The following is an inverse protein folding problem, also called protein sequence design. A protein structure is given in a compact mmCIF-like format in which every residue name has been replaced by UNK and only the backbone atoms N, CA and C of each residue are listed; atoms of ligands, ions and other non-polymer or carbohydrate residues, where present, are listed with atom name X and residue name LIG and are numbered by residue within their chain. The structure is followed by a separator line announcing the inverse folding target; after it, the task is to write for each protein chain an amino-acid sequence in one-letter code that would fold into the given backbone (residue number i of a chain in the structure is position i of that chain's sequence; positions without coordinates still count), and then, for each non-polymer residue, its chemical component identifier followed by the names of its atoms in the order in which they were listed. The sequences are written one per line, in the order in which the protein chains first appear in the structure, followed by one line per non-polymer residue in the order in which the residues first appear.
data_IF_020570591292
#
_entry.id   IF_020570591292
#
_cell.length_a   1.000
_cell.length_b   1.000
_cell.length_c   1.000
_cell.angle_alpha   90.00
_cell.angle_beta   90.00
_cell.angle_gamma   90.00
#
_symmetry.space_group_name_H-M   'P 1'
#
loop_
_entity.id
_entity.type
_entity.pdbx_description
1 polymer ?
#
# COMPACT_ATOMS: atom_id res chain seq x y z
N UNK A 1 9.16 31.54 -10.34
CA UNK A 1 8.99 33.42 -11.03
C UNK A 1 9.01 33.76 -9.30
N UNK A 2 10.01 34.57 -8.76
CA UNK A 2 9.30 34.72 -7.23
C UNK A 2 10.53 36.24 -7.58
N UNK A 3 10.74 36.77 -8.26
CA UNK A 3 11.53 38.42 -8.38
C UNK A 3 10.70 39.73 -7.99
N UNK A 4 9.20 39.40 -7.97
CA UNK A 4 8.77 40.52 -7.74
C UNK A 4 8.29 40.83 -6.24
N UNK A 5 8.08 39.74 -5.43
CA UNK A 5 7.86 39.45 -3.65
C UNK A 5 9.47 40.48 -2.93
N UNK A 6 10.21 40.01 -2.76
CA UNK A 6 11.76 41.04 -2.19
C UNK A 6 11.85 42.04 -3.10
N UNK A 7 11.44 42.34 -4.01
CA UNK A 7 11.86 43.49 -4.37
C UNK A 7 10.83 44.90 -4.11
N UNK A 8 9.56 44.31 -3.43
CA UNK A 8 8.42 44.86 -2.95
C UNK A 8 8.64 45.07 -1.36
N UNK A 9 9.44 44.39 -0.79
CA UNK A 9 9.78 44.15 0.94
C UNK A 9 11.09 45.10 1.24
N UNK A 10 11.69 45.49 0.65
CA UNK A 10 13.12 46.64 0.54
C UNK A 10 12.29 48.02 0.62
N UNK A 11 11.42 48.42 0.44
CA UNK A 11 11.07 50.26 0.11
C UNK A 11 10.64 50.80 1.37
N UNK A 12 10.57 50.44 3.04
CA UNK A 12 9.73 51.12 3.45
C UNK A 12 10.12 49.91 5.16
N UNK A 13 11.32 50.87 6.04
CA UNK A 13 11.55 50.33 7.26
C UNK A 13 12.83 49.09 7.26
N UNK A 14 14.09 48.70 7.70
CA UNK A 14 14.40 47.98 8.06
C UNK A 14 13.91 47.04 8.49
N UNK A 15 13.48 45.69 7.82
CA UNK A 15 12.50 44.70 8.71
C UNK A 15 13.57 44.14 9.80
N UNK A 16 13.32 43.78 10.83
CA UNK A 16 14.27 43.14 12.16
C UNK A 16 14.83 42.00 11.86
N UNK A 17 16.12 41.82 11.45
CA UNK A 17 17.29 40.89 11.02
C UNK A 17 16.59 39.63 11.71
N UNK A 18 15.96 39.28 12.53
CA UNK A 18 15.47 38.11 13.22
C UNK A 18 13.89 37.56 11.71
N UNK A 19 13.23 38.40 11.34
CA UNK A 19 11.99 38.47 10.36
C UNK A 19 12.67 37.72 8.99
N UNK A 20 14.01 38.62 8.82
CA UNK A 20 14.54 38.18 7.90
C UNK A 20 14.88 36.72 7.54
N UNK A 21 15.47 36.17 8.80
CA UNK A 21 16.39 34.99 8.81
C UNK A 21 14.73 33.88 9.19
N UNK A 22 13.97 34.23 9.70
CA UNK A 22 12.76 33.15 9.56
C UNK A 22 12.43 32.94 8.38
N UNK A 23 12.25 34.08 7.68
CA UNK A 23 11.97 34.12 6.25
C UNK A 23 12.50 33.07 5.72
N UNK A 24 13.84 33.19 5.88
CA UNK A 24 15.09 32.45 4.93
C UNK A 24 14.90 31.32 5.48
N UNK A 25 14.62 30.77 7.02
CA UNK A 25 14.88 29.74 7.27
C UNK A 25 13.46 28.70 6.59
N UNK A 26 12.19 29.26 6.91
CA UNK A 26 10.93 29.26 6.41
C UNK A 26 10.97 28.45 4.99
N UNK A 27 11.80 29.51 3.98
CA UNK A 27 11.78 29.05 2.60
C UNK A 27 12.60 27.37 2.55
N UNK A 28 13.92 27.53 3.04
CA UNK A 28 14.74 26.03 3.13
C UNK A 28 14.19 25.03 3.41
N UNK A 29 13.13 25.26 5.01
CA UNK A 29 12.44 23.94 5.41
C UNK A 29 11.07 23.48 4.24
N UNK A 30 10.97 24.91 3.72
CA UNK A 30 9.52 24.83 2.59
C UNK A 30 10.67 23.85 1.55
N UNK A 31 11.36 24.40 1.31
CA UNK A 31 12.11 23.27 -0.46
C UNK A 31 12.37 21.68 0.05
N UNK A 32 12.67 21.84 1.59
CA UNK A 32 12.69 20.16 1.92
C UNK A 32 11.94 19.31 1.96
N UNK A 33 10.88 19.88 2.44
CA UNK A 33 9.67 19.42 2.36
C UNK A 33 9.09 18.90 0.83
N UNK A 34 9.56 19.82 0.37
CA UNK A 34 9.04 19.48 -1.19
C UNK A 34 9.74 18.47 -2.04
N UNK A 35 11.06 18.92 -1.46
CA UNK A 35 12.14 17.50 -2.09
C UNK A 35 11.85 16.24 -1.61
N UNK A 36 11.48 16.18 -0.12
CA UNK A 36 10.97 14.94 0.21
C UNK A 36 9.41 14.68 -0.55
N UNK A 37 8.77 15.41 -0.66
CA UNK A 37 7.52 14.95 -1.34
C UNK A 37 7.54 14.60 -2.36
N UNK A 38 8.24 15.21 -3.32
CA UNK A 38 9.16 14.64 -4.92
C UNK A 38 9.86 13.43 -4.79
N UNK A 39 10.53 13.33 -3.94
CA UNK A 39 11.20 11.80 -3.61
C UNK A 39 9.80 10.70 -3.25
N UNK A 40 9.79 11.14 -2.67
CA UNK A 40 8.08 10.04 -2.13
C UNK A 40 7.31 9.74 -3.66
N UNK A 41 7.10 10.85 -4.41
CA UNK A 41 5.97 10.54 -5.38
C UNK A 41 6.83 9.52 -6.61
N UNK A 42 8.56 10.14 -6.74
CA UNK A 42 9.03 9.22 -7.20
C UNK A 42 9.24 7.81 -7.21
N UNK A 43 9.54 7.36 -6.11
CA UNK A 43 9.42 6.20 -4.93
C UNK A 43 8.78 5.28 -5.89
N UNK A 44 6.95 6.24 -5.13
CA UNK A 44 5.77 5.44 -5.60
C UNK A 44 5.46 4.87 -7.07
N UNK A 45 5.91 6.05 -8.15
CA UNK A 45 5.59 5.83 -9.28
C UNK A 45 6.21 4.77 -9.97
N UNK A 46 8.02 4.72 -9.40
CA UNK A 46 8.71 3.94 -9.68
C UNK A 46 8.48 1.71 -9.46
N UNK A 47 7.56 2.26 -7.97
CA UNK A 47 7.13 0.86 -7.65
C UNK A 47 5.94 0.71 -8.52
N UNK A 48 5.19 1.67 -8.82
CA UNK A 48 3.85 1.04 -9.80
C UNK A 48 4.88 0.48 -11.27
N UNK A 49 5.44 1.26 -11.77
CA UNK A 49 5.75 1.14 -13.08
C UNK A 49 6.60 -0.03 -13.13
N UNK A 50 7.42 -0.44 -12.44
CA UNK A 50 8.20 -1.92 -12.06
C UNK A 50 7.14 -2.72 -11.67
N UNK A 51 6.02 -2.47 -11.08
CA UNK A 51 4.89 -3.82 -10.94
C UNK A 51 4.39 -4.09 -12.44
N UNK A 52 4.31 -3.10 -13.19
CA UNK A 52 3.73 -3.11 -14.57
C UNK A 52 4.90 -4.02 -15.09
N UNK A 53 5.68 -3.36 -15.56
CA UNK A 53 7.16 -4.01 -15.93
C UNK A 53 7.10 -5.18 -15.99
N UNK A 54 7.46 -5.65 -14.49
CA UNK A 54 7.46 -7.27 -14.04
C UNK A 54 6.63 -7.55 -13.95
N UNK A 55 5.80 -7.87 -14.30
CA UNK A 55 4.11 -8.31 -14.47
C UNK A 55 4.23 -8.73 -16.08
N UNK A 56 4.86 -7.55 -16.84
CA UNK A 56 4.55 -7.57 -18.35
C UNK A 56 5.80 -8.46 -19.15
N UNK A 57 6.94 -8.22 -18.37
CA UNK A 57 8.35 -9.52 -18.68
C UNK A 57 7.71 -11.14 -18.14
N UNK A 58 7.51 -11.14 -17.18
CA UNK A 58 7.01 -12.33 -16.47
C UNK A 58 5.81 -13.12 -16.95
N UNK A 59 5.09 -12.25 -18.84
CA UNK A 59 4.28 -13.04 -18.96
C UNK A 59 4.59 -12.57 -20.68
N UNK A 60 5.80 -12.28 -20.99
CA UNK A 60 6.02 -12.02 -22.57
C UNK A 60 6.78 -13.32 -23.41
N UNK A 61 7.10 -14.61 -22.38
CA UNK A 61 7.25 -15.55 -23.20
C UNK A 61 5.98 -16.18 -23.83
N UNK A 62 5.49 -16.52 -25.08
CA UNK A 62 4.48 -17.56 -25.69
C UNK A 62 5.04 -19.07 -26.14
N UNK A 63 4.70 -20.05 -26.15
CA UNK A 63 3.21 -20.11 -25.54
C UNK A 63 3.93 -20.06 -23.96
N UNK A 64 2.97 -19.96 -22.72
CA UNK A 64 2.91 -19.77 -21.58
C UNK A 64 3.31 -21.39 -21.42
N UNK A 65 4.46 -21.15 -20.55
CA UNK A 65 4.98 -22.67 -20.08
C UNK A 65 3.61 -23.25 -18.43
N UNK A 66 3.06 -24.38 -19.14
CA UNK A 66 2.27 -24.36 -17.32
C UNK A 66 3.19 -24.75 -16.27
N UNK A 67 2.50 -23.94 -15.09
CA UNK A 67 3.14 -23.98 -13.70
C UNK A 67 3.63 -25.21 -13.21
N UNK A 68 4.59 -25.86 -12.61
CA UNK A 68 4.64 -26.76 -12.09
C UNK A 68 3.09 -26.58 -10.91
N UNK A 69 2.53 -27.66 -10.70
CA UNK A 69 1.88 -27.55 -9.31
C UNK A 69 2.54 -27.35 -8.24
N UNK A 70 1.42 -26.30 -7.55
CA UNK A 70 2.02 -25.34 -6.02
C UNK A 70 2.03 -26.71 -5.33
N UNK A 71 3.01 -26.45 -3.95
CA UNK A 71 3.32 -27.77 -3.34
C UNK A 71 1.68 -27.61 -2.24
N UNK A 72 1.53 -28.68 -1.62
CA UNK A 72 0.59 -28.61 -1.25
C UNK A 72 0.68 -29.14 0.45
N UNK A 73 -0.39 -28.36 1.34
CA UNK A 73 -0.21 -28.26 2.97
C UNK A 73 0.57 -26.98 3.30
N UNK A 74 0.76 -26.25 2.20
CA UNK A 74 1.84 -25.18 3.01
C UNK A 74 1.02 -23.68 2.05
N UNK A 75 1.64 -22.50 3.33
CA UNK A 75 0.78 -21.16 3.06
C UNK A 75 1.52 -20.63 1.78
N UNK A 76 1.16 -20.01 0.25
CA UNK A 76 1.29 -19.98 -0.96
C UNK A 76 1.50 -18.56 -1.00
N UNK A 77 1.08 -17.60 0.33
CA UNK A 77 1.00 -16.07 0.04
C UNK A 77 2.55 -16.14 0.42
N UNK A 78 2.96 -14.75 -0.04
CA UNK A 78 4.37 -14.17 0.38
C UNK A 78 4.36 -13.30 1.09
N UNK A 79 5.81 -13.70 2.19
CA UNK A 79 5.33 -12.72 3.60
C UNK A 79 3.95 -12.88 4.16
N UNK A 80 3.51 -13.96 4.64
CA UNK A 80 1.83 -13.67 4.82
C UNK A 80 1.78 -13.20 6.34
N UNK A 81 2.60 -13.16 7.00
CA UNK A 81 2.72 -12.60 8.16
C UNK A 81 3.04 -11.21 8.38
N UNK A 82 3.27 -10.58 7.36
CA UNK A 82 3.88 -8.97 7.64
C UNK A 82 4.98 -8.98 8.18
N UNK A 83 6.07 -10.19 8.65
CA UNK A 83 7.31 -9.76 8.94
C UNK A 83 8.21 -9.37 8.61
N UNK A 84 8.64 -9.91 7.30
CA UNK A 84 9.78 -9.71 6.59
C UNK A 84 9.34 -7.98 6.24
N UNK A 85 10.67 -6.94 6.02
CA UNK A 85 10.84 -5.82 5.65
C UNK A 85 11.33 -5.69 4.20
N UNK A 86 10.25 -4.65 3.64
CA UNK A 86 10.91 -4.57 2.71
C UNK A 86 11.44 -2.93 2.68
N UNK A 87 11.47 -1.95 1.41
CA UNK A 87 12.35 -0.80 1.18
C UNK A 87 11.07 0.12 2.04
N UNK A 88 9.66 0.20 1.48
CA UNK A 88 9.01 0.92 2.46
C UNK A 88 7.98 0.26 3.05
N UNK A 89 7.48 -0.90 3.03
CA UNK A 89 6.32 -1.68 3.56
C UNK A 89 7.08 -3.19 3.89
N UNK A 90 6.19 -4.12 4.42
CA UNK A 90 6.37 -5.27 4.39
C UNK A 90 6.71 -6.09 3.27
N UNK A 91 7.38 -6.81 2.72
CA UNK A 91 8.52 -7.33 1.60
C UNK A 91 7.31 -8.33 1.02
N UNK A 92 7.13 -7.47 -0.44
CA UNK A 92 6.19 -8.72 -1.01
C UNK A 92 4.55 -7.91 -1.43
N UNK A 93 4.11 -6.80 -0.44
CA UNK A 93 3.12 -6.25 -0.40
C UNK A 93 3.09 -4.84 -1.01
N UNK A 94 1.74 -4.35 -1.32
CA UNK A 94 1.81 -3.19 -1.59
C UNK A 94 0.57 -2.10 -1.68
N UNK A 95 0.26 -1.07 -1.44
CA UNK A 95 -1.17 -0.58 -0.85
C UNK A 95 -1.35 0.29 -2.31
N UNK A 96 -2.87 -0.21 -2.60
CA UNK A 96 -3.69 0.47 -3.10
C UNK A 96 -4.90 1.26 -2.99
N UNK A 97 -5.10 2.66 -3.12
CA UNK A 97 -6.15 3.45 -3.21
C UNK A 97 -6.86 3.05 -4.49
N UNK A 98 -8.45 2.40 -3.83
CA UNK A 98 -9.17 2.27 -5.24
C UNK A 98 -10.17 3.77 -5.38
N UNK A 99 -10.09 4.68 -5.31
CA UNK A 99 -9.97 6.01 -5.99
C UNK A 99 -8.65 6.76 -5.73
N UNK A 100 -8.03 7.43 -6.93
CA UNK A 100 -7.21 7.60 -7.36
C UNK A 100 -7.35 9.23 -7.08
N UNK A 101 -7.87 9.74 -7.18
CA UNK A 101 -8.97 11.23 -6.47
C UNK A 101 -9.14 11.63 -4.92
N UNK A 102 -8.93 9.57 -4.42
CA UNK A 102 -9.44 10.25 -2.54
C UNK A 102 -8.32 9.66 -1.91
N UNK A 103 -7.02 10.18 -2.02
CA UNK A 103 -6.19 9.97 -1.02
C UNK A 103 -5.67 10.11 0.61
N UNK A 104 -7.40 10.51 1.26
CA UNK A 104 -7.17 10.26 2.40
C UNK A 104 -6.61 10.21 3.75
N UNK A 105 -6.87 8.78 2.92
CA UNK A 105 -7.06 7.64 4.01
C UNK A 105 -5.63 7.05 3.48
N UNK A 106 -4.90 6.26 4.72
CA UNK A 106 -3.42 5.67 5.53
C UNK A 106 -3.45 4.32 5.16
N UNK A 107 -2.91 3.91 5.11
CA UNK A 107 -2.22 2.12 5.01
C UNK A 107 -0.78 2.49 5.67
N UNK A 108 -0.41 1.05 6.46
CA UNK A 108 0.57 1.19 7.50
C UNK A 108 1.01 -0.04 8.06
N UNK A 109 2.20 -0.10 7.95
CA UNK A 109 3.11 -1.57 7.85
C UNK A 109 3.08 -1.43 9.47
N UNK A 110 2.72 -1.94 10.41
CA UNK A 110 2.13 -1.36 12.02
C UNK A 110 3.62 -2.18 12.51
N UNK A 111 4.14 -1.92 13.70
CA UNK A 111 4.83 -2.81 14.60
C UNK A 111 4.43 -2.96 15.93
N UNK A 112 3.94 -3.88 16.42
CA UNK A 112 3.68 -4.14 18.14
C UNK A 112 4.59 -3.19 18.83
N UNK A 113 3.75 -3.00 20.21
CA UNK A 113 4.31 -1.83 20.73
C UNK A 113 4.80 -0.11 20.57
N UNK A 114 4.19 0.09 19.34
CA UNK A 114 4.27 1.73 19.03
C UNK A 114 3.12 1.99 19.48
N UNK A 115 1.93 1.50 19.81
CA UNK A 115 0.69 2.06 20.75
C UNK A 115 0.68 1.08 21.76
N UNK A 116 -0.56 1.62 22.85
CA UNK A 116 -0.62 1.05 23.82
C UNK A 116 -1.59 -0.27 23.62
N UNK A 117 -2.11 -0.40 22.47
CA UNK A 117 -2.75 -1.25 21.73
C UNK A 117 -2.64 -2.28 20.73
N UNK A 118 -2.46 -3.72 20.44
CA UNK A 118 -1.61 -4.57 20.36
C UNK A 118 -2.59 -5.31 18.91
N UNK A 119 -2.82 -4.17 17.98
CA UNK A 119 -3.38 -4.48 16.31
C UNK A 119 -2.29 -5.83 15.82
N UNK A 120 -1.97 -6.64 16.56
CA UNK A 120 -1.10 -7.82 15.71
C UNK A 120 -1.72 -8.88 16.18
N UNK A 121 -1.86 -10.04 15.00
CA UNK A 121 -2.75 -11.11 15.50
C UNK A 121 -1.35 -11.93 16.39
N UNK A 122 -0.63 -12.35 15.51
CA UNK A 122 0.70 -13.16 15.82
C UNK A 122 1.94 -12.41 15.14
N UNK A 123 2.87 -12.55 16.01
CA UNK A 123 4.75 -11.74 15.84
C UNK A 123 4.39 -10.64 15.82
N UNK A 124 5.02 -9.59 15.47
CA UNK A 124 5.25 -8.59 15.37
C UNK A 124 4.69 -7.60 14.70
N UNK A 125 4.24 -7.90 13.71
CA UNK A 125 3.71 -6.83 12.63
C UNK A 125 2.47 -7.12 12.24
N UNK A 126 1.95 -6.29 11.37
CA UNK A 126 0.81 -6.61 10.32
C UNK A 126 0.21 -5.30 9.57
N UNK A 127 -0.50 -5.58 8.48
CA UNK A 127 -0.79 -4.85 7.71
C UNK A 127 -1.97 -3.79 8.38
N UNK A 128 -2.06 -2.47 8.27
CA UNK A 128 -3.01 -1.60 8.56
C UNK A 128 -3.27 -0.67 7.99
N UNK A 129 -5.22 -0.59 8.05
CA UNK A 129 -5.78 0.77 7.37
C UNK A 129 -6.57 1.65 8.34
N UNK A 130 -6.25 3.08 8.16
CA UNK A 130 -6.29 4.39 8.99
C UNK A 130 -7.32 5.05 7.71
N UNK A 131 -8.53 5.43 8.47
CA UNK A 131 -9.20 6.54 7.74
C UNK A 131 -9.45 6.18 6.22
N UNK A 132 -10.05 4.79 6.11
CA UNK A 132 -10.31 4.55 4.64
C UNK A 132 -11.15 5.65 4.13
N UNK A 133 -10.90 5.94 2.57
CA UNK A 133 -12.16 6.75 1.76
C UNK A 133 -13.13 5.81 1.45
N UNK A 134 -14.39 6.42 0.62
CA UNK A 134 -15.69 5.28 0.94
C UNK A 134 -15.13 4.29 -0.22
N UNK A 135 -14.14 4.68 -1.46
CA UNK A 135 -13.86 3.16 -2.26
C UNK A 135 -12.50 2.37 -1.58
N UNK A 136 -12.50 2.46 -0.37
CA UNK A 136 -11.42 1.75 0.35
C UNK A 136 -9.96 2.03 -0.33
N UNK A 137 -8.86 1.07 0.57
CA UNK A 137 -7.64 1.20 0.36
C UNK A 137 -7.68 -0.42 0.50
N UNK A 138 -6.48 -1.24 -0.60
CA UNK A 138 -6.04 -2.63 -0.38
C UNK A 138 -4.69 -2.64 -0.03
N UNK A 139 -4.56 -3.65 0.76
CA UNK A 139 -3.08 -4.27 0.48
C UNK A 139 -2.99 -5.45 0.02
N UNK A 140 -2.48 -5.21 -1.18
CA UNK A 140 -2.63 -6.79 -1.95
C UNK A 140 -1.19 -6.91 -2.54
N UNK A 141 -0.70 -8.11 -2.69
CA UNK A 141 0.50 -8.38 -3.59
C UNK A 141 0.72 -8.24 -4.73
N UNK A 142 1.70 -7.53 -5.24
CA UNK A 142 1.72 -7.34 -6.59
C UNK A 142 2.40 -8.41 -7.88
N UNK A 143 1.70 -8.18 -8.66
CA UNK A 143 1.75 -9.18 -10.13
C UNK A 143 3.09 -10.57 -10.10
N UNK A 144 4.30 -9.75 -9.88
CA UNK A 144 5.46 -10.01 -9.36
C UNK A 144 5.59 -11.47 -8.50
N UNK A 145 4.73 -11.26 -7.38
CA UNK A 145 4.67 -12.16 -6.68
C UNK A 145 3.26 -13.24 -6.50
N UNK A 146 2.31 -12.90 -7.22
CA UNK A 146 0.94 -13.67 -7.98
C UNK A 146 0.97 -15.51 -8.35
N UNK A 147 0.32 -15.76 -7.59
CA UNK A 147 0.45 -17.54 -8.17
C UNK A 147 0.24 -17.80 -9.12
N UNK A 148 0.88 -18.74 -9.59
CA UNK A 148 0.68 -19.57 -10.82
C UNK A 148 0.15 -20.76 -10.56
N UNK A 149 -1.23 -20.60 -10.92
CA UNK A 149 -2.09 -21.80 -10.96
C UNK A 149 -2.84 -22.64 -11.77
N UNK A 150 -2.82 -23.92 -12.01
CA UNK A 150 -3.53 -24.65 -13.23
C UNK A 150 -5.35 -24.79 -13.32
N UNK A 151 -5.67 -24.82 -14.36
CA UNK A 151 -7.04 -25.06 -14.36
C UNK A 151 -7.56 -26.55 -13.90
N UNK A 152 -8.50 -26.64 -12.56
CA UNK A 152 -8.69 -27.61 -11.89
C UNK A 152 -8.54 -27.86 -10.85
N UNK A 153 -7.26 -26.73 -10.35
CA UNK A 153 -6.54 -26.70 -9.04
C UNK A 153 -7.92 -25.96 -8.03
N UNK A 154 -7.64 -26.55 -6.53
CA UNK A 154 -8.37 -26.21 -5.66
C UNK A 154 -7.81 -25.66 -4.57
N UNK A 155 -7.73 -24.24 -4.44
CA UNK A 155 -7.49 -23.53 -2.84
C UNK A 155 -8.00 -23.41 -2.04
N UNK A 156 -7.88 -22.93 -1.35
CA UNK A 156 -8.69 -22.25 0.39
C UNK A 156 -7.46 -20.91 0.40
N UNK A 157 -7.75 -20.29 0.95
CA UNK A 157 -7.87 -18.37 1.24
C UNK A 157 -8.93 -18.01 2.76
N UNK A 158 -7.56 -17.68 3.19
CA UNK A 158 -7.95 -17.08 4.43
C UNK A 158 -7.31 -15.79 5.31
N UNK A 159 -7.56 -15.17 5.66
CA UNK A 159 -7.04 -13.81 6.59
C UNK A 159 -7.78 -13.50 7.94
N UNK A 160 -7.13 -12.86 8.79
CA UNK A 160 -7.35 -12.28 10.18
C UNK A 160 -7.36 -11.27 10.08
N UNK A 161 -8.19 -10.52 10.30
CA UNK A 161 -9.26 -9.11 9.69
C UNK A 161 -9.23 -8.71 11.88
N UNK A 162 -9.10 -7.66 12.21
CA UNK A 162 -9.64 -7.25 13.64
C UNK A 162 -10.18 -5.51 12.98
N UNK A 163 -10.88 -5.03 13.38
CA UNK A 163 -11.81 -3.73 12.93
C UNK A 163 -11.84 -3.10 14.36
N UNK A 164 -11.59 -1.45 14.46
CA UNK A 164 -11.40 -0.88 15.48
C UNK A 164 -12.39 0.63 15.56
N UNK A 165 -12.98 0.35 14.16
CA UNK A 165 -14.30 1.73 13.98
C UNK A 165 -15.30 0.66 13.63
N UNK A 166 -16.06 1.62 14.35
CA UNK A 166 -18.48 1.40 14.06
C UNK A 166 -18.40 1.38 12.92
N UNK A 167 -17.77 1.94 12.21
CA UNK A 167 -18.09 1.87 10.15
C UNK A 167 -17.06 1.52 9.52
N UNK A 168 -17.80 0.78 8.20
CA UNK A 168 -16.49 0.64 7.45
C UNK A 168 -16.94 -1.17 7.35
N UNK A 169 -15.96 -1.64 6.17
CA UNK A 169 -16.49 -3.13 5.69
C UNK A 169 -15.00 -3.75 5.83
N UNK A 170 -14.58 -4.92 6.06
CA UNK A 170 -13.26 -5.33 5.49
C UNK A 170 -13.72 -6.94 5.02
N UNK A 171 -12.98 -7.17 3.59
CA UNK A 171 -12.90 -8.55 3.03
C UNK A 171 -11.82 -8.98 2.44
N UNK A 172 -11.78 -10.22 2.37
CA UNK A 172 -11.16 -10.83 1.57
C UNK A 172 -11.13 -10.96 -0.20
N UNK A 173 -10.39 -10.75 -1.22
CA UNK A 173 -10.74 -11.41 -2.19
C UNK A 173 -9.53 -12.15 -3.03
N UNK A 174 -9.58 -12.99 -3.64
CA UNK A 174 -8.77 -13.42 -5.23
C UNK A 174 -8.86 -12.71 -6.15
N UNK A 175 -8.12 -12.30 -6.77
CA UNK A 175 -8.34 -11.84 -8.48
C UNK A 175 -7.76 -12.93 -9.63
N UNK A 176 -8.39 -13.78 -9.96
CA UNK A 176 -7.92 -14.71 -10.92
C UNK A 176 -7.78 -14.21 -12.14
N UNK A 177 -6.77 -14.42 -12.84
CA UNK A 177 -6.64 -13.42 -14.24
C UNK A 177 -6.20 -14.54 -15.52
N UNK A 178 -6.79 -14.92 -16.33
CA UNK A 178 -5.57 -15.63 -18.06
C UNK A 178 -4.59 -15.08 -18.01
N UNK A 179 -3.86 -15.78 -19.17
CA UNK A 179 -2.11 -15.21 -19.37
C UNK A 179 -2.61 -13.98 -20.16
N UNK A 180 -3.56 -13.72 -21.35
CA UNK A 180 -3.84 -12.21 -21.69
C UNK A 180 -4.23 -11.30 -20.31
N UNK A 181 -4.27 -11.48 -19.21
CA UNK A 181 -4.82 -10.22 -18.24
C UNK A 181 -6.77 -10.34 -18.65
N UNK A 182 -6.90 -11.09 -18.91
CA UNK A 182 -8.34 -11.23 -18.83
C UNK A 182 -8.97 -11.76 -16.77
N UNK A 183 -9.65 -10.86 -16.56
CA UNK A 183 -9.91 -11.44 -15.38
C UNK A 183 -11.14 -12.55 -15.49
N UNK A 184 -11.13 -13.70 -15.03
CA UNK A 184 -11.22 -14.58 -15.28
C UNK A 184 -12.34 -15.02 -13.78
N UNK A 185 -12.23 -14.55 -12.47
CA UNK A 185 -12.97 -14.45 -11.55
C UNK A 185 -12.54 -13.87 -10.14
N UNK A 186 -13.48 -13.18 -9.42
CA UNK A 186 -12.61 -12.18 -8.73
C UNK A 186 -13.99 -13.13 -7.07
N UNK A 187 -13.14 -14.07 -6.05
CA UNK A 187 -14.53 -14.64 -5.44
C UNK A 187 -13.78 -13.65 -3.86
N UNK A 188 -14.95 -13.16 -3.24
CA UNK A 188 -15.01 -12.48 -2.63
C UNK A 188 -15.47 -12.75 -0.80
N UNK A 189 -15.13 -12.51 0.15
CA UNK A 189 -15.12 -13.40 1.11
C UNK A 189 -16.50 -12.44 1.99
N UNK A 190 -16.90 -13.03 2.63
CA UNK A 190 -18.47 -12.03 3.41
C UNK A 190 -17.36 -11.25 4.25
N UNK A 191 -17.83 -9.96 4.25
CA UNK A 191 -17.65 -8.65 5.24
C UNK A 191 -17.48 -8.95 6.36
N UNK A 192 -16.76 -8.31 7.23
CA UNK A 192 -16.58 -7.87 8.56
C UNK A 192 -16.93 -6.46 8.61
N UNK A 193 -18.17 -6.23 9.67
CA UNK A 193 -18.48 -4.95 9.93
C UNK A 193 -18.19 -4.79 11.40
N UNK A 194 -18.07 -3.06 11.83
CA UNK A 194 -17.96 -2.71 13.06
C UNK A 194 -16.51 -3.40 13.64
N UNK A 195 -16.65 -2.50 15.24
CA UNK A 195 -16.03 -2.86 15.73
C UNK A 195 -15.88 -4.58 16.50
N UNK A 196 -14.79 -4.76 16.45
CA UNK A 196 -14.40 -6.32 16.76
C UNK A 196 -13.29 -6.70 17.23
N UNK A 197 -12.90 -8.03 17.81
CA UNK A 197 -11.90 -8.87 18.08
C UNK A 197 -11.80 -9.27 16.57
N UNK A 198 -10.00 -10.19 16.45
CA UNK A 198 -9.80 -11.00 15.33
C UNK A 198 -11.08 -11.82 14.93
N UNK A 199 -11.35 -11.81 13.68
CA UNK A 199 -11.82 -12.07 13.01
C UNK A 199 -11.48 -13.26 11.68
N UNK A 200 -11.18 -14.64 11.69
CA UNK A 200 -11.20 -14.77 9.89
C UNK A 200 -11.96 -14.52 9.10
N UNK A 201 -11.32 -14.27 7.61
CA UNK A 201 -12.44 -14.14 6.87
C UNK A 201 -11.80 -15.87 5.61
N UNK A 202 -12.63 -16.29 4.78
CA UNK A 202 -12.18 -17.45 4.30
C UNK A 202 -12.88 -17.52 2.95
N UNK A 203 -12.52 -17.76 1.62
CA UNK A 203 -12.61 -18.33 0.62
C UNK A 203 -12.31 -19.72 0.37
#
# INVERSE_FOLDING_TARGET
MAFPLLKRLSKGDPYPKEAVRAVLTAKHEFAAEMDAAARKSASAAAHVCTDMLLTALSFAPKPFPQPKPNATGVNLVFNPSFETAGDENAEGWCIGWLDLNDKTGRAEWYRAGTHWDKPVKQGARSAMVLWAPEKGIEWRQPWRNALRVNPGEVYRASAWVKSRTEKGRSHLTLELSDTNYHAISQPISNEVEGKGDWTELKL
#
